data_IF_957218934663
#
_entry.id   IF_957218934663
#
_cell.length_a   1.000
_cell.length_b   1.000
_cell.length_c   1.000
_cell.angle_alpha   90.00
_cell.angle_beta   90.00
_cell.angle_gamma   90.00
#
_symmetry.space_group_name_H-M   'P 1'
#
loop_
_entity.id
_entity.type
_entity.pdbx_description
1 polymer ?
#
# COMPACT_ATOMS: atom_id res chain seq x y z
N UNK A 1 -3.19 -35.05 -24.64
CA UNK A 1 -3.88 -33.22 -24.76
C UNK A 1 -2.30 -32.85 -24.59
N UNK A 2 -1.79 -31.55 -24.96
CA UNK A 2 -0.83 -31.14 -24.92
C UNK A 2 -1.12 -29.67 -23.61
N UNK A 3 -0.09 -29.37 -22.91
CA UNK A 3 -0.25 -29.01 -21.64
C UNK A 3 -1.02 -27.25 -22.20
N UNK A 4 -0.26 -26.57 -22.98
CA UNK A 4 -1.33 -25.39 -23.58
C UNK A 4 -2.52 -25.89 -23.27
N UNK A 5 -3.13 -26.64 -23.60
CA UNK A 5 -4.82 -27.27 -24.01
C UNK A 5 -5.44 -27.06 -23.00
N UNK A 6 -4.29 -28.06 -22.00
CA UNK A 6 -5.13 -28.12 -20.21
C UNK A 6 -5.08 -27.03 -20.08
N UNK A 7 -4.45 -26.07 -19.97
CA UNK A 7 -4.05 -24.44 -19.25
C UNK A 7 -5.02 -23.72 -19.65
N UNK A 8 -5.47 -23.47 -21.06
CA UNK A 8 -6.92 -22.76 -22.07
C UNK A 8 -8.20 -23.84 -21.62
N UNK A 9 -8.20 -24.42 -21.09
CA UNK A 9 -9.36 -25.23 -20.16
C UNK A 9 -9.19 -24.80 -19.15
N UNK A 10 -8.34 -24.65 -18.25
CA UNK A 10 -8.47 -24.01 -17.02
C UNK A 10 -8.74 -23.25 -16.48
N UNK A 11 -8.17 -22.48 -17.29
CA UNK A 11 -8.08 -20.59 -17.62
C UNK A 11 -9.88 -20.56 -17.72
N UNK A 12 -10.37 -20.90 -18.98
CA UNK A 12 -11.59 -20.90 -19.57
C UNK A 12 -12.68 -21.19 -18.16
N UNK A 13 -12.50 -22.20 -17.63
CA UNK A 13 -13.37 -22.63 -16.31
C UNK A 13 -13.24 -21.91 -15.25
N UNK A 14 -11.66 -21.63 -15.16
CA UNK A 14 -12.14 -19.92 -13.65
C UNK A 14 -12.59 -18.78 -14.28
N UNK A 15 -12.27 -18.29 -15.18
CA UNK A 15 -12.99 -17.41 -15.67
C UNK A 15 -14.56 -17.33 -15.45
N UNK A 16 -15.05 -18.22 -16.42
CA UNK A 16 -16.46 -18.12 -16.67
C UNK A 16 -17.40 -18.58 -15.34
N UNK A 17 -16.52 -18.70 -13.90
CA UNK A 17 -17.37 -19.41 -12.82
C UNK A 17 -16.84 -17.86 -12.07
N UNK A 18 -15.65 -17.25 -11.66
CA UNK A 18 -15.36 -16.40 -11.19
C UNK A 18 -15.83 -14.72 -11.45
N UNK A 19 -15.64 -14.53 -13.14
CA UNK A 19 -16.07 -13.52 -13.92
C UNK A 19 -17.08 -12.74 -13.25
N UNK A 20 -18.31 -13.98 -13.62
CA UNK A 20 -19.72 -13.75 -13.28
C UNK A 20 -19.98 -13.10 -12.06
N UNK A 21 -19.50 -14.03 -11.25
CA UNK A 21 -19.95 -13.63 -9.71
C UNK A 21 -19.30 -12.52 -8.89
N UNK A 22 -18.11 -12.60 -9.43
CA UNK A 22 -16.84 -11.12 -8.97
C UNK A 22 -17.95 -10.23 -9.64
N UNK A 23 -18.37 -9.75 -11.04
CA UNK A 23 -19.29 -8.96 -11.63
C UNK A 23 -20.57 -8.05 -10.90
N UNK A 24 -20.98 -9.16 -10.60
CA UNK A 24 -22.30 -9.61 -9.22
C UNK A 24 -21.99 -8.62 -8.22
N UNK A 25 -20.86 -9.09 -7.62
CA UNK A 25 -20.45 -8.39 -5.99
C UNK A 25 -19.95 -7.10 -6.75
N UNK A 26 -19.43 -6.74 -7.68
CA UNK A 26 -18.74 -5.44 -8.06
C UNK A 26 -19.59 -5.14 -8.50
N UNK A 27 -20.69 -5.26 -8.98
CA UNK A 27 -21.82 -4.06 -9.42
C UNK A 27 -22.73 -3.71 -8.09
N UNK A 28 -23.39 -4.80 -7.24
CA UNK A 28 -24.50 -4.59 -6.35
C UNK A 28 -23.54 -3.36 -5.00
N UNK A 29 -22.27 -3.32 -5.07
CA UNK A 29 -21.56 -2.72 -3.64
C UNK A 29 -21.27 -1.71 -4.65
N UNK A 30 -20.50 -1.60 -5.62
CA UNK A 30 -20.47 -0.19 -6.31
C UNK A 30 -21.80 1.05 -5.98
N UNK A 31 -23.27 0.37 -6.56
CA UNK A 31 -24.52 1.32 -5.98
C UNK A 31 -24.82 1.49 -4.55
N UNK A 32 -23.95 1.33 -3.67
CA UNK A 32 -24.47 1.21 -2.39
C UNK A 32 -23.73 2.66 -1.46
N UNK A 33 -22.33 2.85 -1.66
CA UNK A 33 -21.85 4.12 -0.94
C UNK A 33 -20.11 4.27 -1.21
N UNK A 34 -19.54 5.40 -1.14
CA UNK A 34 -18.47 5.51 -1.58
C UNK A 34 -17.27 4.88 -0.96
N UNK A 35 -17.74 4.11 -0.47
CA UNK A 35 -16.00 3.19 0.52
C UNK A 35 -16.15 1.97 -0.10
N UNK A 36 -15.90 1.33 -1.52
CA UNK A 36 -15.88 0.35 -1.78
C UNK A 36 -14.37 -0.09 -2.67
N UNK A 37 -14.48 1.21 -2.91
CA UNK A 37 -12.86 1.66 -3.58
C UNK A 37 -11.59 0.71 -2.84
N UNK A 38 -11.55 0.61 -1.88
CA UNK A 38 -10.50 -0.16 -1.18
C UNK A 38 -11.08 -1.27 -0.68
N UNK A 39 -12.25 -1.88 -0.75
CA UNK A 39 -12.26 -3.42 -0.51
C UNK A 39 -11.47 -4.06 -2.36
N UNK A 40 -11.79 -3.80 -3.56
CA UNK A 40 -12.55 -4.31 -4.71
C UNK A 40 -10.97 -3.97 -5.45
N UNK A 41 -9.97 -4.56 -5.44
CA UNK A 41 -8.69 -4.57 -6.46
C UNK A 41 -8.59 -4.62 -7.28
N UNK A 42 -9.85 -4.91 -8.15
CA UNK A 42 -9.72 -5.28 -9.80
C UNK A 42 -10.82 -4.67 -10.20
N UNK A 43 -11.38 -4.25 -11.26
CA UNK A 43 -12.71 -3.95 -11.94
C UNK A 43 -13.12 -5.93 -12.53
N UNK A 44 -14.09 -5.94 -12.86
CA UNK A 44 -14.21 -7.62 -13.26
C UNK A 44 -13.86 -7.67 -14.71
N UNK A 45 -13.85 -6.86 -15.60
CA UNK A 45 -13.31 -6.75 -16.54
C UNK A 45 -11.56 -6.97 -17.34
N UNK A 46 -11.48 -6.35 -15.79
CA UNK A 46 -9.53 -6.57 -15.71
C UNK A 46 -9.02 -8.27 -15.10
N UNK A 47 -10.28 -8.91 -14.46
CA UNK A 47 -10.11 -10.02 -13.72
C UNK A 47 -9.46 -11.06 -14.84
N UNK A 48 -10.29 -10.93 -16.08
CA UNK A 48 -9.67 -11.55 -17.41
C UNK A 48 -8.76 -11.70 -17.99
N UNK A 49 -8.10 -10.36 -17.96
CA UNK A 49 -6.45 -9.82 -18.44
C UNK A 49 -5.78 -10.84 -17.40
N UNK A 50 -5.75 -11.14 -15.94
CA UNK A 50 -4.70 -10.78 -15.28
C UNK A 50 -5.03 -12.33 -15.07
N UNK A 51 -5.91 -13.28 -15.23
CA UNK A 51 -5.75 -14.80 -15.29
C UNK A 51 -5.24 -14.93 -16.76
N UNK A 52 -5.32 -13.97 -18.10
CA UNK A 52 -4.33 -14.15 -19.25
C UNK A 52 -2.89 -13.89 -18.83
N UNK A 53 -2.29 -13.02 -18.19
CA UNK A 53 -1.03 -12.90 -17.68
C UNK A 53 -0.76 -14.51 -16.97
N UNK A 54 -1.49 -14.83 -16.11
CA UNK A 54 -1.16 -15.73 -14.90
C UNK A 54 -1.22 -16.94 -15.36
N UNK A 55 -1.91 -17.00 -17.32
CA UNK A 55 -1.65 -18.59 -17.45
C UNK A 55 -0.41 -18.63 -18.74
N UNK A 56 -0.33 -17.18 -19.32
CA UNK A 56 0.04 -16.74 -20.53
C UNK A 56 1.59 -16.62 -20.77
N UNK A 57 2.11 -15.97 -19.33
CA UNK A 57 3.27 -15.19 -19.11
C UNK A 57 4.62 -15.92 -18.04
N UNK A 58 5.07 -16.33 -18.92
CA UNK A 58 6.71 -16.43 -17.99
C UNK A 58 6.76 -17.56 -16.59
N UNK A 59 7.61 -18.33 -16.76
CA UNK A 59 8.38 -19.52 -16.32
C UNK A 59 9.37 -18.67 -14.53
N UNK A 60 8.48 -18.91 -13.56
CA UNK A 60 8.80 -19.34 -12.60
C UNK A 60 7.96 -19.98 -11.77
N UNK A 61 7.93 -21.01 -11.70
CA UNK A 61 7.63 -22.10 -11.09
C UNK A 61 8.86 -22.75 -9.76
N UNK A 62 8.30 -22.47 -8.43
CA UNK A 62 8.80 -23.56 -7.66
C UNK A 62 7.58 -23.86 -7.13
N UNK A 63 7.74 -25.45 -6.36
CA UNK A 63 6.88 -25.89 -5.74
C UNK A 63 6.42 -25.93 -4.61
N UNK A 64 4.89 -25.80 -4.46
CA UNK A 64 5.06 -26.31 -2.69
C UNK A 64 3.20 -26.20 -2.80
N UNK A 65 2.68 -27.04 -2.67
CA UNK A 65 1.11 -27.47 -2.31
C UNK A 65 0.76 -27.62 -0.55
N UNK A 66 0.63 -26.52 -0.14
CA UNK A 66 -0.41 -26.61 1.26
C UNK A 66 -1.80 -26.11 0.95
N UNK A 67 -2.78 -27.17 1.12
CA UNK A 67 -3.94 -27.31 1.80
C UNK A 67 -4.33 -25.84 2.00
N UNK A 68 -5.76 -25.53 1.66
CA UNK A 68 -6.30 -23.99 1.94
C UNK A 68 -7.37 -24.87 3.37
N UNK A 69 -7.42 -24.14 4.53
CA UNK A 69 -8.02 -24.27 5.11
C UNK A 69 -8.91 -22.81 5.79
N UNK A 70 -9.97 -22.86 5.86
CA UNK A 70 -10.97 -21.32 6.22
C UNK A 70 -10.79 -20.87 6.65
N UNK A 71 -11.15 -19.61 6.57
CA UNK A 71 -12.16 -18.68 7.19
C UNK A 71 -10.83 -17.56 7.94
N UNK A 72 -10.87 -16.29 7.97
CA UNK A 72 -11.87 -15.03 7.88
C UNK A 72 -11.53 -14.26 6.98
N UNK A 73 -13.07 -13.99 6.10
CA UNK A 73 -13.43 -12.73 5.98
C UNK A 73 -13.94 -11.98 6.79
N UNK A 74 -13.30 -10.70 7.51
CA UNK A 74 -14.26 -9.81 8.16
C UNK A 74 -13.69 -8.47 7.22
N UNK A 75 -14.54 -7.92 6.53
CA UNK A 75 -14.98 -6.03 6.03
C UNK A 75 -13.91 -5.15 7.25
N UNK A 76 -13.76 -4.80 5.69
CA UNK A 76 -12.94 -3.26 6.03
C UNK A 76 -14.38 -2.11 5.81
N UNK A 77 -15.48 -1.73 6.66
CA UNK A 77 -15.86 -0.08 6.52
C UNK A 77 -16.31 -0.44 8.61
N UNK A 78 -15.41 0.32 8.98
CA UNK A 78 -15.48 1.09 10.28
C UNK A 78 -15.17 2.34 10.03
N UNK A 79 -16.28 3.48 9.39
CA UNK A 79 -16.16 4.87 10.59
C UNK A 79 -16.55 4.28 11.74
N UNK A 80 -15.94 4.92 13.03
CA UNK A 80 -16.04 4.89 14.32
C UNK A 80 -17.41 4.12 14.53
N UNK A 81 -17.60 2.67 14.88
CA UNK A 81 -18.54 2.67 16.03
C UNK A 81 -17.48 1.60 17.31
N UNK A 82 -17.89 2.61 18.58
CA UNK A 82 -17.63 2.16 19.85
C UNK A 82 -18.49 0.96 19.90
N UNK A 83 -17.86 -0.36 19.52
CA UNK A 83 -17.89 -1.49 20.25
C UNK A 83 -17.46 -2.54 20.04
N UNK A 84 -17.05 -3.01 20.99
CA UNK A 84 -16.70 -4.69 20.66
C UNK A 84 -15.18 -5.07 19.69
N UNK A 85 -14.43 -4.37 20.38
CA UNK A 85 -12.91 -5.15 19.65
C UNK A 85 -12.07 -5.87 20.42
N UNK A 86 -11.30 -7.34 20.15
CA UNK A 86 -10.84 -8.40 20.82
C UNK A 86 -10.38 -7.49 21.21
N UNK A 87 -9.84 -7.27 23.17
CA UNK A 87 -8.83 -6.94 23.48
C UNK A 87 -7.47 -7.51 22.72
N UNK A 88 -7.61 -8.69 22.40
CA UNK A 88 -6.20 -9.44 21.71
C UNK A 88 -5.79 -8.39 20.53
N UNK A 89 -6.83 -8.44 19.91
CA UNK A 89 -6.48 -7.29 18.97
C UNK A 89 -5.61 -5.55 19.13
N UNK A 90 -6.59 -5.42 19.37
CA UNK A 90 -5.66 -4.06 20.04
C UNK A 90 -4.88 -3.99 20.64
N UNK A 91 -4.10 -5.10 21.56
CA UNK A 91 -2.98 -4.98 21.97
C UNK A 91 -2.17 -5.22 20.89
N UNK A 92 -2.44 -6.63 20.00
CA UNK A 92 -1.40 -6.75 18.93
C UNK A 92 -1.43 -5.46 18.14
N UNK A 93 -2.50 -4.63 17.64
CA UNK A 93 -2.52 -3.40 16.90
C UNK A 93 -1.35 -2.63 17.74
N UNK A 94 -1.32 -2.40 18.75
CA UNK A 94 -0.51 -1.44 20.04
C UNK A 94 0.69 -1.72 19.48
N UNK A 95 0.83 -3.33 20.20
CA UNK A 95 2.52 -3.93 19.91
C UNK A 95 3.18 -3.81 18.10
N UNK A 96 2.11 -3.88 17.16
CA UNK A 96 2.45 -3.42 15.82
C UNK A 96 3.23 -1.98 15.38
N UNK A 97 2.07 -1.12 16.03
CA UNK A 97 2.44 0.42 16.11
C UNK A 97 3.95 0.38 16.59
N UNK A 98 4.05 0.23 18.28
CA UNK A 98 5.04 0.50 19.03
C UNK A 98 6.21 -0.13 18.12
N UNK A 99 6.32 -1.10 17.45
CA UNK A 99 7.77 -2.12 16.39
C UNK A 99 7.86 -1.37 15.55
N UNK A 100 6.52 -0.52 14.39
CA UNK A 100 6.90 0.19 13.27
C UNK A 100 7.70 1.99 13.93
N UNK A 101 6.73 1.92 14.77
CA UNK A 101 7.65 3.69 15.18
C UNK A 101 9.31 3.23 15.68
N UNK A 102 9.18 2.14 16.52
CA UNK A 102 10.75 2.06 16.72
C UNK A 102 11.77 1.83 16.08
N UNK A 103 10.98 0.82 14.66
CA UNK A 103 11.64 1.04 13.38
C UNK A 103 12.11 1.80 12.71
N UNK A 104 10.93 3.51 12.86
CA UNK A 104 11.26 3.99 12.07
C UNK A 104 12.32 5.40 12.79
N UNK A 105 12.33 5.19 14.08
CA UNK A 105 13.79 6.18 14.96
C UNK A 105 15.14 5.45 15.53
N UNK A 106 15.14 4.25 14.92
CA UNK A 106 16.29 3.21 14.92
C UNK A 106 17.51 3.50 13.54
N UNK A 107 17.48 4.85 12.95
CA UNK A 107 18.70 5.44 12.33
C UNK A 107 19.13 6.83 12.37
N UNK A 108 18.96 7.16 13.46
CA UNK A 108 19.48 8.45 13.35
C UNK A 108 20.37 8.82 14.90
N UNK A 109 20.99 7.97 15.34
CA UNK A 109 22.55 8.51 15.92
C UNK A 109 23.02 9.90 15.24
N UNK A 110 22.63 11.51 15.64
CA UNK A 110 23.50 12.64 15.30
C UNK A 110 24.87 12.74 15.92
N UNK A 111 25.70 12.53 14.69
CA UNK A 111 27.04 13.01 14.81
C UNK A 111 26.72 14.58 14.17
N UNK A 112 26.56 15.18 15.23
CA UNK A 112 26.59 16.95 14.45
C UNK A 112 28.34 17.27 13.77
N UNK A 113 27.93 16.95 12.43
CA UNK A 113 28.47 17.46 11.68
C UNK A 113 28.25 18.79 11.11
N UNK A 114 28.95 19.58 11.46
CA UNK A 114 28.43 21.30 10.68
C UNK A 114 29.06 21.27 9.72
N UNK A 115 28.57 21.31 8.46
CA UNK A 115 29.64 21.58 7.19
C UNK A 115 28.25 21.98 6.68
N UNK A 116 28.25 23.30 6.39
CA UNK A 116 27.52 24.89 5.45
C UNK A 116 27.81 24.41 4.09
N UNK A 117 26.80 23.95 3.44
CA UNK A 117 27.13 23.78 1.81
C UNK A 117 25.39 24.26 1.30
N UNK A 118 25.57 25.94 1.14
CA UNK A 118 24.17 26.45 -0.11
C UNK A 118 24.05 25.79 -1.28
N UNK A 119 23.00 25.34 -1.07
CA UNK A 119 22.74 24.79 -2.53
C UNK A 119 20.75 24.68 -2.06
N UNK A 120 19.82 26.10 -2.75
CA UNK A 120 18.85 25.67 -3.63
C UNK A 120 17.60 25.27 -2.44
N UNK A 121 16.80 26.33 -1.78
CA UNK A 121 15.55 26.46 -1.73
C UNK A 121 14.68 25.35 -0.86
N UNK A 122 14.64 25.15 0.65
CA UNK A 122 14.08 24.15 0.80
C UNK A 122 12.72 24.73 1.15
N UNK A 123 12.34 23.53 0.00
CA UNK A 123 10.64 23.04 -0.35
C UNK A 123 9.69 23.49 0.90
N UNK A 124 9.28 24.52 1.11
CA UNK A 124 8.21 25.22 1.90
C UNK A 124 6.89 24.71 2.12
N UNK A 125 6.66 23.79 2.81
CA UNK A 125 5.31 22.78 2.83
C UNK A 125 5.13 21.78 3.15
N UNK A 126 4.16 21.23 3.59
CA UNK A 126 3.92 19.86 3.86
C UNK A 126 3.98 18.80 3.14
N UNK A 127 4.54 18.04 3.10
CA UNK A 127 5.31 16.52 2.56
C UNK A 127 4.43 15.24 2.90
N UNK A 128 4.34 14.14 2.40
CA UNK A 128 4.22 13.16 2.73
C UNK A 128 5.44 12.13 1.51
N UNK A 129 6.14 11.42 2.90
CA UNK A 129 6.66 10.48 2.11
C UNK A 129 6.09 8.50 1.97
N UNK A 130 6.76 8.16 0.82
CA UNK A 130 5.47 7.02 0.86
C UNK A 130 6.51 5.63 0.18
N UNK A 131 6.92 4.19 0.75
CA UNK A 131 7.36 3.37 0.57
C UNK A 131 6.56 1.93 0.15
N UNK A 132 7.09 1.30 -0.40
CA UNK A 132 6.39 -0.35 -0.80
C UNK A 132 7.59 -0.99 -0.60
N UNK A 133 7.21 -2.11 0.94
CA UNK A 133 7.93 -3.14 1.22
C UNK A 133 7.74 -4.67 0.29
N UNK A 134 8.18 -4.84 -0.44
CA UNK A 134 7.82 -6.31 -1.52
C UNK A 134 8.58 -7.16 -1.27
N UNK A 135 8.89 -8.48 -1.09
CA UNK A 135 9.92 -9.75 -1.76
C UNK A 135 8.81 -10.59 -2.03
N UNK A 136 10.05 -11.29 -2.85
CA UNK A 136 9.01 -12.45 -4.02
C UNK A 136 8.23 -13.84 -2.84
N UNK A 137 9.49 -14.04 -2.09
CA UNK A 137 9.42 -15.26 -1.19
C UNK A 137 8.26 -14.86 0.04
N UNK A 138 7.99 -14.10 0.19
CA UNK A 138 6.29 -13.75 0.99
C UNK A 138 5.56 -13.48 0.68
N UNK A 139 4.66 -13.84 1.46
CA UNK A 139 3.25 -13.66 1.37
C UNK A 139 2.33 -12.19 1.15
N UNK A 140 2.88 -11.35 1.62
CA UNK A 140 2.64 -10.08 2.34
C UNK A 140 3.38 -9.14 1.80
N UNK A 141 2.98 -8.35 1.22
CA UNK A 141 3.95 -6.63 1.25
C UNK A 141 3.16 -5.73 2.34
N UNK A 142 4.20 -4.99 2.21
CA UNK A 142 4.21 -3.72 3.45
C UNK A 142 3.61 -2.53 2.82
N UNK A 143 2.89 -1.34 2.66
CA UNK A 143 2.66 -0.11 2.42
C UNK A 143 3.20 0.43 3.74
N UNK A 144 4.02 1.66 3.39
CA UNK A 144 4.52 2.92 4.66
C UNK A 144 4.38 4.41 3.95
N UNK A 145 3.64 4.81 4.36
CA UNK A 145 3.73 6.85 4.50
C UNK A 145 4.46 7.32 5.93
N UNK A 146 5.39 8.10 5.64
CA UNK A 146 4.97 9.64 6.65
C UNK A 146 5.26 10.72 6.05
N UNK A 147 3.99 11.41 6.70
CA UNK A 147 3.83 12.92 6.73
C UNK A 147 4.15 13.66 7.44
N UNK A 148 4.77 14.90 7.16
CA UNK A 148 5.14 15.94 8.29
C UNK A 148 4.80 17.38 7.29
N UNK A 149 4.50 18.11 8.23
CA UNK A 149 4.19 19.60 8.22
C UNK A 149 5.13 20.73 9.03
N UNK A 150 5.80 20.97 8.08
CA UNK A 150 7.47 21.92 9.10
C UNK A 150 6.61 23.23 9.76
N UNK A 151 5.27 23.70 9.21
CA UNK A 151 4.89 25.02 9.58
C UNK A 151 4.06 24.73 10.95
N UNK A 152 2.91 23.62 11.32
CA UNK A 152 2.72 23.03 12.32
C UNK A 152 3.58 22.11 13.13
N UNK A 153 4.70 21.54 13.03
CA UNK A 153 5.19 20.67 13.22
C UNK A 153 4.56 19.43 13.54
N UNK A 154 3.37 19.32 13.02
CA UNK A 154 2.72 18.29 13.10
C UNK A 154 2.97 17.31 12.08
N UNK A 155 2.71 15.46 12.44
CA UNK A 155 3.44 14.47 11.66
C UNK A 155 2.06 13.64 11.82
N UNK A 156 1.69 12.82 10.39
CA UNK A 156 1.21 12.01 10.21
C UNK A 156 1.88 10.66 9.76
N UNK A 157 1.91 9.42 10.16
CA UNK A 157 1.75 8.07 9.59
C UNK A 157 1.29 6.96 9.54
N UNK A 158 1.23 6.06 8.75
CA UNK A 158 0.42 4.75 8.13
C UNK A 158 1.24 3.45 7.72
N UNK A 159 1.44 2.38 8.92
CA UNK A 159 1.72 0.88 7.80
C UNK A 159 0.55 -0.14 8.02
N UNK A 160 0.79 -0.53 6.86
CA UNK A 160 -0.51 -1.46 6.27
C UNK A 160 0.23 -2.22 6.02
N UNK A 161 -0.42 -3.94 6.05
CA UNK A 161 0.30 -5.11 5.05
C UNK A 161 -0.73 -5.31 4.30
N UNK A 162 -0.56 -6.01 3.04
CA UNK A 162 -1.63 -6.56 2.13
C UNK A 162 -1.03 -8.09 1.63
N UNK A 163 -1.72 -8.93 0.71
CA UNK A 163 -1.29 -10.05 0.17
C UNK A 163 -0.54 -9.19 -1.06
N UNK A 164 1.02 -9.87 -1.22
CA UNK A 164 1.95 -9.42 -2.15
C UNK A 164 1.18 -9.06 -3.56
N UNK A 165 1.06 -8.13 -4.30
CA UNK A 165 0.98 -8.28 -5.57
C UNK A 165 1.77 -8.74 -6.62
N UNK A 166 2.36 -8.51 -7.81
CA UNK A 166 2.90 -9.23 -8.77
C UNK A 166 4.48 -8.82 -8.81
N UNK A 167 4.65 -7.54 -8.62
CA UNK A 167 5.74 -6.53 -8.58
C UNK A 167 6.14 -5.31 -7.64
N UNK A 168 7.78 -5.37 -7.31
CA UNK A 168 7.42 -4.06 -5.97
C UNK A 168 7.14 -2.71 -6.40
N UNK A 169 6.88 -2.40 -7.72
CA UNK A 169 6.73 -1.59 -8.73
C UNK A 169 4.81 -1.52 -8.63
N UNK A 170 4.82 -2.46 -8.24
CA UNK A 170 2.60 -2.56 -8.18
C UNK A 170 2.58 -2.38 -6.55
N UNK A 171 3.32 -2.33 -5.77
CA UNK A 171 3.63 -1.91 -4.32
C UNK A 171 3.96 -0.81 -3.83
N UNK A 172 4.85 0.06 -4.77
CA UNK A 172 5.08 1.33 -4.51
C UNK A 172 3.70 1.87 -5.31
N UNK A 173 3.35 1.53 -6.14
CA UNK A 173 2.15 2.55 -6.80
C UNK A 173 0.71 2.07 -5.56
N UNK A 174 0.59 0.80 -5.14
CA UNK A 174 -0.17 1.05 -4.02
C UNK A 174 -0.29 1.62 -2.72
N UNK A 175 1.32 1.90 -1.79
CA UNK A 175 1.44 2.74 -1.44
C UNK A 175 1.07 4.41 -1.49
N UNK A 176 1.50 4.80 -2.51
CA UNK A 176 1.08 6.30 -3.36
C UNK A 176 -0.61 5.94 -3.23
N UNK A 177 -1.25 5.49 -3.62
CA UNK A 177 -2.36 5.61 -3.50
C UNK A 177 -3.19 5.47 -1.87
N UNK A 178 -2.70 4.58 -0.96
CA UNK A 178 -3.21 4.43 0.17
C UNK A 178 -2.62 5.44 0.88
N UNK A 179 -1.29 6.37 0.44
CA UNK A 179 -0.76 7.81 1.18
C UNK A 179 -1.68 8.83 1.30
N UNK A 180 -2.20 8.60 -0.64
CA UNK A 180 -3.11 9.82 -0.98
C UNK A 180 -4.85 9.74 -0.61
N UNK A 181 -5.50 8.54 -0.36
CA UNK A 181 -6.47 8.82 0.12
C UNK A 181 -6.34 8.83 1.83
N UNK A 182 -5.34 8.24 2.44
CA UNK A 182 -5.09 9.28 3.97
C UNK A 182 -5.18 10.57 3.84
N UNK A 183 -4.56 11.43 3.33
CA UNK A 183 -4.07 12.23 3.52
C UNK A 183 -5.39 13.29 3.28
N UNK A 184 -6.34 12.64 1.56
CA UNK A 184 -7.51 13.14 1.89
C UNK A 184 -8.65 13.10 3.01
N UNK A 185 -8.52 12.05 3.88
CA UNK A 185 -9.20 11.81 5.04
C UNK A 185 -8.89 12.64 5.99
N UNK A 186 -7.69 13.01 6.14
CA UNK A 186 -7.34 14.07 7.08
C UNK A 186 -7.55 15.63 6.33
N UNK A 187 -8.31 15.48 5.57
CA UNK A 187 -8.66 16.95 4.96
C UNK A 187 -7.19 17.52 4.40
N UNK A 188 -5.96 17.31 4.20
CA UNK A 188 -5.22 17.86 3.73
C UNK A 188 -5.07 17.54 2.17
N UNK A 189 -5.62 19.06 1.36
CA UNK A 189 -5.77 18.63 0.20
C UNK A 189 -4.21 19.74 -0.77
N UNK A 190 -3.09 19.86 -0.06
CA UNK A 190 -2.27 20.54 -0.95
C UNK A 190 -1.22 19.86 -0.12
N UNK A 191 -0.54 18.57 -1.38
CA UNK A 191 0.40 17.72 -0.85
C UNK A 191 1.46 17.76 -1.94
N UNK A 192 2.58 17.25 -1.34
CA UNK A 192 3.87 16.99 -2.07
C UNK A 192 4.28 15.64 -1.73
N UNK A 193 3.93 14.46 -2.67
CA UNK A 193 4.54 13.46 -2.13
C UNK A 193 5.77 12.81 -3.15
N UNK A 194 6.58 12.23 -1.98
CA UNK A 194 7.71 11.73 -2.37
C UNK A 194 8.06 10.55 -2.01
N UNK A 195 9.26 9.83 -3.29
CA UNK A 195 9.31 8.17 -3.39
C UNK A 195 10.33 8.44 -3.73
N UNK A 196 10.88 7.05 -3.44
CA UNK A 196 12.50 6.76 -3.86
C UNK A 196 12.84 6.08 -5.30
N UNK A 197 11.58 5.60 -6.09
CA UNK A 197 11.06 5.29 -7.02
C UNK A 197 11.39 5.90 -8.37
N UNK A 198 11.98 5.80 -9.16
CA UNK A 198 11.72 6.54 -10.01
C UNK A 198 11.13 6.43 -11.20
N UNK A 199 10.79 4.88 -11.35
CA UNK A 199 9.78 4.21 -12.58
C UNK A 199 8.34 5.11 -11.73
N UNK A 200 7.87 4.55 -10.56
CA UNK A 200 6.69 5.07 -10.22
C UNK A 200 6.69 6.40 -10.58
N UNK A 201 7.32 7.44 -10.64
CA UNK A 201 7.18 8.98 -10.70
C UNK A 201 6.91 8.97 -12.09
N UNK A 202 7.73 8.37 -13.09
CA UNK A 202 7.48 8.06 -14.55
C UNK A 202 6.23 7.91 -14.98
N UNK A 203 5.46 6.80 -14.14
CA UNK A 203 3.97 6.24 -14.48
C UNK A 203 2.98 6.59 -13.92
N UNK A 204 3.65 7.55 -12.62
CA UNK A 204 2.55 8.29 -12.89
C UNK A 204 2.27 10.01 -13.34
N UNK A 205 3.61 9.79 -14.36
CA UNK A 205 3.65 11.14 -15.02
C UNK A 205 3.14 10.93 -16.27
N UNK A 206 3.25 9.58 -17.05
CA UNK A 206 2.85 9.44 -18.50
C UNK A 206 2.38 7.72 -18.28
N UNK A 207 0.92 7.63 -17.61
CA UNK A 207 0.21 6.44 -17.28
C UNK A 207 -0.11 5.48 -18.56
N UNK A 208 -0.21 6.23 -19.98
CA UNK A 208 -0.53 5.39 -21.15
C UNK A 208 0.43 4.62 -21.37
N UNK A 209 1.92 4.56 -21.05
CA UNK A 209 3.02 3.86 -21.10
C UNK A 209 2.93 2.85 -20.01
N UNK A 210 1.93 2.44 -19.34
CA UNK A 210 1.95 1.57 -18.23
C UNK A 210 0.44 0.98 -18.31
N UNK A 211 -0.01 0.28 -19.21
CA UNK A 211 -1.33 -0.79 -19.51
C UNK A 211 -1.46 -1.31 -18.11
N UNK A 212 -0.40 -2.30 -17.63
CA UNK A 212 -1.15 -3.13 -16.49
C UNK A 212 -1.49 -2.73 -15.32
N UNK A 213 -0.81 -1.52 -15.27
CA UNK A 213 -1.22 -0.72 -13.84
C UNK A 213 -2.53 0.38 -13.75
N UNK A 214 -3.30 -0.17 -14.95
CA UNK A 214 -4.13 0.59 -15.61
C UNK A 214 -5.58 1.24 -14.16
N UNK A 215 -5.67 0.13 -13.74
CA UNK A 215 -6.78 0.65 -12.58
C UNK A 215 -5.78 0.84 -11.40
N UNK A 216 -5.02 0.55 -11.16
CA UNK A 216 -4.63 1.41 -9.87
C UNK A 216 -3.93 2.94 -10.29
N UNK A 217 -3.78 3.07 -12.03
CA UNK A 217 -3.58 4.31 -11.92
C UNK A 217 -4.82 5.73 -12.38
N UNK A 218 -6.05 4.88 -12.90
CA UNK A 218 -7.44 5.45 -12.48
C UNK A 218 -7.36 6.04 -11.02
N UNK A 219 -7.27 5.36 -9.96
CA UNK A 219 -6.98 5.16 -8.65
C UNK A 219 -6.58 6.53 -8.52
N UNK A 220 -5.40 6.67 -8.77
CA UNK A 220 -4.12 7.30 -8.93
C UNK A 220 -4.81 9.01 -9.32
N UNK A 221 -5.36 9.06 -10.21
CA UNK A 221 -5.86 9.89 -11.17
C UNK A 221 -7.65 10.53 -10.36
N UNK A 222 -8.17 9.46 -9.71
CA UNK A 222 -9.16 9.74 -9.07
C UNK A 222 -9.07 10.13 -8.07
N UNK A 223 -7.80 10.11 -7.42
CA UNK A 223 -7.79 10.59 -5.91
C UNK A 223 -6.95 12.04 -6.65
N UNK A 224 -6.29 12.29 -7.22
CA UNK A 224 -5.38 13.66 -8.24
C UNK A 224 -6.77 14.27 -8.20
N UNK A 225 -7.46 14.29 -8.80
CA UNK A 225 -8.74 15.17 -9.07
C UNK A 225 -9.56 15.85 -7.27
N UNK A 226 -9.27 15.39 -6.58
CA UNK A 226 -9.35 15.97 -5.17
C UNK A 226 -8.33 16.94 -4.44
N UNK A 227 -7.59 16.69 -5.36
CA UNK A 227 -6.29 17.64 -4.59
C UNK A 227 -6.54 18.78 -4.61
N UNK A 228 -6.46 20.17 -4.12
CA UNK A 228 -6.05 21.26 -4.86
C UNK A 228 -4.62 21.89 -5.27
N UNK A 229 -3.48 20.50 -4.94
CA UNK A 229 -2.27 21.19 -5.13
C UNK A 229 -1.48 19.35 -4.82
N UNK A 230 -1.27 18.67 -6.12
CA UNK A 230 -0.55 17.68 -6.00
C UNK A 230 0.69 17.97 -6.88
N UNK A 231 1.74 17.23 -5.88
CA UNK A 231 3.08 16.58 -6.64
C UNK A 231 3.92 15.35 -6.45
N UNK A 232 4.69 14.87 -7.22
CA UNK A 232 5.21 13.22 -6.40
C UNK A 232 6.87 13.40 -6.89
N UNK A 233 7.35 13.82 -5.89
CA UNK A 233 9.12 14.09 -6.83
C UNK A 233 9.61 12.34 -5.96
N UNK A 234 10.70 12.47 -6.85
CA UNK A 234 11.87 11.31 -6.90
C UNK A 234 12.87 11.94 -5.37
N UNK A 235 12.74 11.17 -4.59
CA UNK A 235 13.87 11.70 -3.51
C UNK A 235 15.04 9.99 -3.02
N UNK A 236 16.60 10.79 -2.85
CA UNK A 236 17.28 9.75 -2.26
C UNK A 236 16.81 8.75 -1.58
N UNK A 237 17.09 7.62 -1.78
CA UNK A 237 16.62 6.03 -0.59
C UNK A 237 16.80 6.33 0.60
N UNK A 238 18.30 6.82 0.98
CA UNK A 238 18.61 7.75 2.24
C UNK A 238 17.87 8.50 2.85
N UNK A 239 17.18 8.98 2.17
CA UNK A 239 16.34 9.79 2.45
C UNK A 239 15.03 9.65 3.23
N UNK A 240 14.43 8.30 2.52
CA UNK A 240 13.30 7.66 2.51
C UNK A 240 12.83 6.70 3.76
N UNK A 241 13.80 6.82 4.55
CA UNK A 241 14.08 5.97 5.68
C UNK A 241 12.74 5.51 7.16
N UNK A 242 12.43 6.78 7.04
CA UNK A 242 10.87 6.22 7.77
C UNK A 242 9.75 5.94 7.00
N UNK A 243 9.10 5.83 5.47
CA UNK A 243 8.80 5.21 5.26
C UNK A 243 8.85 3.72 4.52
N UNK A 244 10.41 3.64 4.43
CA UNK A 244 10.95 1.72 4.23
C UNK A 244 10.64 0.86 5.60
N UNK A 245 10.82 1.86 6.81
CA UNK A 245 11.25 1.10 8.02
C UNK A 245 9.62 0.62 8.20
N UNK A 246 8.40 1.50 8.10
CA UNK A 246 6.89 1.69 7.90
C UNK A 246 6.73 0.62 7.38
N UNK A 247 6.94 0.66 5.93
CA UNK A 247 6.60 -0.77 5.22
C UNK A 247 7.22 -1.85 5.12
N UNK A 248 8.54 -1.90 5.57
CA UNK A 248 9.17 -3.30 6.45
C UNK A 248 8.69 -3.62 7.54
N UNK A 249 8.52 -2.83 8.36
CA UNK A 249 7.85 -3.62 9.78
C UNK A 249 6.20 -4.30 9.53
N UNK A 250 5.47 -3.25 8.45
CA UNK A 250 3.88 -4.08 8.35
C UNK A 250 3.90 -5.05 7.65
N UNK A 251 4.97 -5.85 6.55
CA UNK A 251 5.16 -6.91 5.88
C UNK A 251 5.77 -7.80 6.74
N UNK A 252 6.53 -7.75 7.94
CA UNK A 252 7.11 -8.62 8.67
C UNK A 252 5.87 -9.04 9.59
N UNK A 253 4.76 -8.66 9.54
CA UNK A 253 3.63 -8.52 10.46
C UNK A 253 3.03 -10.41 9.80
N UNK A 254 2.99 -11.48 10.94
CA UNK A 254 2.36 -12.70 10.35
C UNK A 254 0.67 -12.58 10.03
N UNK A 255 0.18 -11.42 11.00
CA UNK A 255 -1.24 -11.28 10.90
C UNK A 255 -1.99 -9.89 10.12
N UNK A 256 -2.85 -9.30 9.79
CA UNK A 256 -2.96 -7.98 9.08
C UNK A 256 -2.51 -6.95 9.45
N UNK A 257 -2.52 -6.11 9.26
CA UNK A 257 -2.18 -4.62 9.67
C UNK A 257 -2.78 -3.31 9.04
N UNK A 258 -3.41 -2.45 10.18
CA UNK A 258 -3.69 -1.36 9.20
C UNK A 258 -3.44 -0.23 10.52
N UNK A 259 -2.78 0.87 10.08
CA UNK A 259 -3.15 1.50 11.48
C UNK A 259 -2.71 2.94 10.58
N UNK A 260 -2.97 4.01 10.85
CA UNK A 260 -2.92 5.64 11.22
C UNK A 260 -2.92 6.44 12.04
N UNK A 261 -2.04 6.88 12.28
CA UNK A 261 -1.67 7.59 13.11
C UNK A 261 -0.71 9.19 13.59
N UNK A 262 -1.42 10.05 14.49
CA UNK A 262 -0.32 11.53 14.83
C UNK A 262 0.45 11.23 15.76
N UNK A 263 -0.26 10.17 16.47
CA UNK A 263 0.99 10.50 17.95
C UNK A 263 1.49 9.29 17.48
N UNK A 264 2.71 9.16 18.68
CA UNK A 264 3.85 8.27 17.85
C UNK A 264 3.62 6.51 19.74
N UNK A 265 3.79 5.77 18.92
CA UNK A 265 3.48 4.24 20.06
C UNK A 265 4.72 4.53 21.31
N UNK A 266 3.96 4.49 22.43
CA UNK A 266 4.85 4.11 23.27
C UNK A 266 6.16 3.15 23.39
N UNK A 267 6.97 2.79 23.04
CA UNK A 267 7.61 1.25 23.48
C UNK A 267 7.66 0.52 24.52
N UNK A 268 6.89 -0.97 24.03
CA UNK A 268 6.88 -1.77 25.16
C UNK A 268 8.47 -1.63 25.46
N UNK A 269 7.82 -1.59 26.92
CA UNK A 269 9.24 -2.41 28.07
C UNK A 269 9.49 -3.95 27.53
N UNK A 270 10.94 -4.14 26.55
CA UNK A 270 11.17 -5.51 26.81
C UNK A 270 11.26 -6.45 27.84
N UNK A 271 10.82 -7.52 27.34
CA UNK A 271 10.47 -8.52 28.46
C UNK A 271 11.56 -8.87 29.32
N UNK A 272 11.34 -8.87 30.65
CA UNK A 272 12.89 -9.14 31.48
C UNK A 272 12.83 -10.50 31.45
#
# INVERSE_FOLDING_TARGET
MSNAKLRDELKVSIAKKLVPEYREFYDKYLRQETNIEMLVRFKPDNLDNYLSDLFHGTVIFSDSSSSLSSSSCISLGCVFSNDDQDPREVVEYAITEARAWAAAQAGGETERVHTSVQGNQADSGEWCKIDGAWKATESRAGLGWYNFDPDSGSSLFGACNLRRGLSPLQTELEALVWAMQSMLAHNKRRMNFQTDCTELVKMVTKPEGWPTFEILLEEVEKCKRKFQAFSLTHIPRTTNTKADKLARSARAQPHDVYYVNSVPPIPLPEPI
#
